data_IF_325562934990
#
_entry.id   IF_325562934990
#
_cell.length_a   1.000
_cell.length_b   1.000
_cell.length_c   1.000
_cell.angle_alpha   90.00
_cell.angle_beta   90.00
_cell.angle_gamma   90.00
#
_symmetry.space_group_name_H-M   'P 1'
#
loop_
_entity.id
_entity.type
_entity.pdbx_description
1 polymer ?
#
# COMPACT_ATOMS: atom_id res chain seq x y z
N UNK A 1 2.11 0.35 -24.54
CA UNK A 1 3.39 0.30 -24.64
C UNK A 1 3.88 -0.54 -23.05
N UNK A 2 5.20 -1.28 -23.78
CA UNK A 2 5.26 -2.29 -22.19
C UNK A 2 5.45 -2.22 -20.99
N UNK A 3 4.74 -2.44 -20.37
CA UNK A 3 4.84 -2.91 -19.00
C UNK A 3 6.57 -3.52 -18.75
N UNK A 4 7.25 -3.95 -19.64
CA UNK A 4 8.30 -4.53 -19.80
C UNK A 4 9.64 -3.61 -19.64
N UNK A 5 9.43 -2.51 -20.05
CA UNK A 5 10.14 -1.45 -19.48
C UNK A 5 10.28 -0.83 -18.62
N UNK A 6 9.00 -0.48 -17.52
CA UNK A 6 8.69 -0.26 -16.20
C UNK A 6 9.29 -0.89 -15.58
N UNK A 7 9.14 -2.73 -15.50
CA UNK A 7 9.45 -3.53 -14.53
C UNK A 7 11.37 -3.72 -14.86
N UNK A 8 12.02 -3.34 -16.51
CA UNK A 8 13.12 -3.43 -15.71
C UNK A 8 13.54 -2.18 -15.24
N UNK A 9 12.74 -1.02 -15.18
CA UNK A 9 13.95 0.08 -14.28
C UNK A 9 13.35 -0.32 -13.16
N UNK A 10 12.53 -1.05 -12.57
CA UNK A 10 12.31 -1.32 -11.65
C UNK A 10 13.19 -2.19 -10.36
N UNK A 11 13.79 -3.27 -11.16
CA UNK A 11 14.57 -4.25 -10.84
C UNK A 11 16.10 -3.50 -10.81
N UNK A 12 16.34 -2.45 -11.42
CA UNK A 12 17.61 -1.32 -11.85
C UNK A 12 17.48 -0.87 -10.68
N UNK A 13 16.39 -0.30 -10.70
CA UNK A 13 16.41 0.04 -9.19
C UNK A 13 16.50 -0.37 -7.69
N UNK A 14 15.93 -1.50 -7.27
CA UNK A 14 16.36 -2.45 -6.30
C UNK A 14 17.87 -2.96 -6.62
N UNK A 15 18.29 -3.09 -7.95
CA UNK A 15 19.97 -3.92 -7.62
C UNK A 15 20.88 -2.51 -7.48
N UNK A 16 20.56 -0.70 -7.79
CA UNK A 16 21.09 -0.54 -6.70
C UNK A 16 20.70 0.14 -5.37
N UNK A 17 19.44 0.00 -5.34
CA UNK A 17 19.19 0.40 -3.97
C UNK A 17 20.13 -0.55 -2.71
N UNK A 18 20.72 -1.86 -3.16
CA UNK A 18 21.50 -2.99 -2.30
C UNK A 18 22.46 -2.39 -1.93
N UNK A 19 22.81 -1.18 -2.86
CA UNK A 19 24.14 -0.78 -3.12
C UNK A 19 24.66 0.49 -2.24
N UNK A 20 23.56 1.47 -2.91
CA UNK A 20 23.76 2.91 -2.21
C UNK A 20 22.32 3.13 -1.77
N UNK A 21 22.23 4.11 -0.88
CA UNK A 21 21.04 5.40 -0.50
C UNK A 21 20.48 6.02 -1.79
N UNK A 22 19.01 6.19 -1.92
CA UNK A 22 17.75 6.51 -3.09
C UNK A 22 18.63 8.07 -3.99
N UNK A 23 19.07 8.94 -2.34
CA UNK A 23 19.03 10.01 -2.77
C UNK A 23 20.81 10.21 -3.58
N UNK A 24 21.42 8.88 -3.34
CA UNK A 24 23.01 8.66 -4.34
C UNK A 24 22.51 7.75 -5.86
N UNK A 25 21.34 7.66 -6.07
CA UNK A 25 20.90 6.96 -7.49
C UNK A 25 20.52 8.06 -8.40
N UNK A 26 20.91 7.87 -9.19
CA UNK A 26 20.45 9.15 -10.66
C UNK A 26 19.87 8.05 -11.51
N UNK A 27 18.91 9.32 -12.07
CA UNK A 27 18.44 8.53 -13.68
C UNK A 27 19.68 8.22 -14.67
N UNK A 28 20.67 8.66 -14.69
CA UNK A 28 21.89 7.97 -15.36
C UNK A 28 22.31 6.92 -15.11
N UNK A 29 22.38 6.27 -13.90
CA UNK A 29 22.92 5.14 -13.51
C UNK A 29 21.41 4.02 -14.03
N UNK A 30 20.21 4.25 -13.50
CA UNK A 30 19.22 3.65 -13.91
C UNK A 30 19.14 2.90 -15.77
N UNK A 31 18.96 4.11 -16.21
CA UNK A 31 19.43 4.27 -17.83
C UNK A 31 20.46 3.41 -18.36
N UNK A 32 21.53 3.81 -17.78
CA UNK A 32 23.16 2.75 -18.37
C UNK A 32 22.78 1.37 -18.21
N UNK A 33 22.29 0.96 -16.96
CA UNK A 33 22.03 -0.66 -16.19
C UNK A 33 20.87 -0.93 -17.03
N UNK A 34 19.89 -0.54 -17.43
CA UNK A 34 18.75 -0.39 -18.33
C UNK A 34 19.05 -0.95 -19.53
N UNK A 35 19.96 0.23 -20.21
CA UNK A 35 20.53 0.06 -21.79
C UNK A 35 19.42 1.19 -22.36
N UNK A 36 18.75 2.07 -21.51
CA UNK A 36 18.24 3.08 -22.51
C UNK A 36 18.21 4.10 -22.46
N UNK A 37 17.61 5.18 -23.49
CA UNK A 37 17.82 6.34 -22.85
C UNK A 37 17.03 7.44 -21.86
N UNK A 38 17.70 8.18 -21.34
CA UNK A 38 17.04 9.25 -20.34
C UNK A 38 15.88 9.83 -20.83
N UNK A 39 15.57 9.74 -22.05
CA UNK A 39 14.14 10.27 -22.66
C UNK A 39 13.23 8.89 -22.55
N UNK A 40 13.49 7.57 -22.57
CA UNK A 40 12.89 6.84 -22.52
C UNK A 40 12.88 6.87 -20.99
N UNK A 41 12.83 6.79 -20.00
CA UNK A 41 13.45 7.02 -18.59
C UNK A 41 11.60 8.10 -18.34
N UNK A 42 11.87 9.21 -18.55
CA UNK A 42 10.82 10.27 -18.29
C UNK A 42 9.67 10.20 -18.96
N UNK A 43 9.49 9.32 -20.12
CA UNK A 43 8.46 8.80 -21.19
C UNK A 43 7.37 7.88 -20.21
N UNK A 44 8.09 7.32 -18.93
CA UNK A 44 7.36 6.12 -18.06
C UNK A 44 7.43 6.78 -16.37
N UNK A 45 8.55 7.80 -16.13
CA UNK A 45 8.35 8.29 -14.39
C UNK A 45 8.73 9.88 -14.62
N UNK A 46 8.24 10.51 -13.90
CA UNK A 46 8.53 12.02 -13.68
C UNK A 46 9.75 12.07 -13.54
N UNK A 47 10.27 11.32 -12.06
CA UNK A 47 11.49 11.25 -11.53
C UNK A 47 11.53 9.86 -10.88
N UNK A 48 12.46 9.46 -9.80
CA UNK A 48 12.71 8.66 -9.34
C UNK A 48 12.12 8.23 -8.32
N UNK A 49 11.73 9.60 -7.52
CA UNK A 49 10.37 8.95 -6.66
C UNK A 49 9.19 8.36 -7.27
N UNK A 50 8.46 8.80 -8.05
CA UNK A 50 7.51 8.27 -9.16
C UNK A 50 7.89 6.79 -9.75
N UNK A 51 9.30 6.41 -9.76
CA UNK A 51 9.79 4.88 -10.11
C UNK A 51 9.26 3.99 -8.87
N UNK A 52 10.39 4.47 -7.77
CA UNK A 52 9.66 4.07 -6.31
C UNK A 52 8.86 3.26 -5.99
N UNK A 53 7.44 4.87 -6.14
CA UNK A 53 6.36 4.45 -5.98
C UNK A 53 6.04 3.44 -6.98
N UNK A 54 5.82 3.42 -8.22
CA UNK A 54 5.16 2.24 -9.42
C UNK A 54 5.59 0.70 -8.53
N UNK A 55 7.12 1.02 -8.32
CA UNK A 55 7.76 -0.55 -8.29
C UNK A 55 7.07 -0.71 -6.34
N UNK A 56 6.98 -0.12 -5.82
CA UNK A 56 6.41 -0.45 -4.43
C UNK A 56 4.86 -1.33 -4.82
N UNK A 57 4.13 -0.32 -5.39
CA UNK A 57 2.89 -0.82 -5.44
C UNK A 57 2.73 -2.24 -6.72
N UNK A 58 3.28 -1.99 -7.83
CA UNK A 58 3.46 -3.45 -8.56
C UNK A 58 3.48 -4.51 -7.98
N UNK A 59 4.24 -4.53 -6.75
CA UNK A 59 4.82 -5.81 -6.45
C UNK A 59 3.78 -5.97 -5.30
N UNK A 60 3.40 -5.04 -4.71
CA UNK A 60 2.00 -4.95 -3.64
C UNK A 60 1.12 -5.44 -3.90
N UNK A 61 0.87 -5.53 -5.27
CA UNK A 61 -0.34 -5.55 -6.05
C UNK A 61 -0.05 -7.12 -6.42
N UNK A 62 0.91 -7.82 -6.79
CA UNK A 62 0.92 -8.97 -6.90
C UNK A 62 1.14 -9.86 -5.28
N UNK A 63 1.39 -9.56 -4.62
CA UNK A 63 1.20 -9.66 -2.86
C UNK A 63 -0.36 -9.99 -2.77
N UNK A 64 -1.04 -8.97 -2.75
CA UNK A 64 -2.42 -8.48 -2.50
C UNK A 64 -3.60 -9.67 -2.97
N UNK A 65 -3.16 -10.24 -4.62
CA UNK A 65 -4.00 -11.12 -5.24
C UNK A 65 -4.61 -12.25 -4.55
N UNK A 66 -5.83 -11.71 -4.32
CA UNK A 66 -6.58 -13.19 -3.58
C UNK A 66 -7.55 -13.36 -2.34
N UNK A 67 -7.19 -11.97 -1.87
CA UNK A 67 -8.09 -12.25 -0.24
C UNK A 67 -8.48 -10.94 -0.06
N UNK A 68 -9.78 -10.80 -0.49
CA UNK A 68 -10.41 -9.39 -0.35
C UNK A 68 -11.97 -9.82 0.24
N UNK A 69 -12.28 -10.76 0.72
CA UNK A 69 -13.33 -10.65 1.46
C UNK A 69 -14.03 -10.34 3.11
N UNK A 70 -15.08 -10.49 3.52
CA UNK A 70 -14.97 -10.41 4.66
C UNK A 70 -14.76 -11.28 5.68
N UNK A 71 -14.72 -12.54 5.24
CA UNK A 71 -14.06 -13.84 5.91
C UNK A 71 -12.44 -13.45 5.88
N UNK A 72 -11.95 -12.87 4.60
CA UNK A 72 -10.59 -13.30 4.36
C UNK A 72 -9.19 -11.70 4.89
N UNK A 73 -10.31 -10.87 4.82
CA UNK A 73 -9.80 -9.80 4.63
C UNK A 73 -8.87 -8.85 5.92
N UNK A 74 -8.95 -9.59 6.75
CA UNK A 74 -7.86 -9.79 8.01
C UNK A 74 -6.54 -10.11 7.90
N UNK A 75 -6.56 -11.32 7.05
CA UNK A 75 -5.41 -12.04 6.50
C UNK A 75 -4.79 -11.24 5.41
N UNK A 76 -5.88 -10.51 5.01
CA UNK A 76 -5.29 -9.00 3.54
C UNK A 76 -4.77 -8.26 4.19
N UNK A 77 -5.04 -7.75 5.88
CA UNK A 77 -4.16 -6.95 5.85
C UNK A 77 -2.84 -7.11 6.79
N UNK A 78 -2.80 -8.82 7.48
CA UNK A 78 -1.56 -9.72 7.22
C UNK A 78 -0.81 -9.30 5.98
N UNK A 79 -0.81 -9.78 5.07
CA UNK A 79 -0.03 -9.80 3.95
C UNK A 79 0.15 -8.24 3.78
N UNK A 80 -0.35 -7.42 3.90
CA UNK A 80 0.53 -6.21 3.53
C UNK A 80 1.32 -5.74 4.55
N UNK A 81 0.93 -6.63 5.81
CA UNK A 81 2.35 -6.05 6.86
C UNK A 81 3.64 -7.01 6.12
N UNK A 82 3.51 -8.88 5.59
CA UNK A 82 4.29 -9.31 5.56
C UNK A 82 5.10 -8.69 3.81
N UNK A 83 4.01 -8.19 3.07
CA UNK A 83 5.10 -7.56 1.80
C UNK A 83 5.59 -6.67 2.15
N UNK A 84 5.66 -5.61 3.49
CA UNK A 84 6.52 -4.42 3.88
C UNK A 84 7.26 -4.91 4.38
N UNK A 85 7.75 -6.01 5.26
CA UNK A 85 8.26 -6.21 5.91
C UNK A 85 9.22 -7.51 5.27
N UNK A 86 9.06 -7.88 4.07
CA UNK A 86 10.16 -9.04 3.27
C UNK A 86 10.73 -7.76 2.15
N UNK A 87 10.27 -6.32 1.89
CA UNK A 87 10.72 -5.53 1.74
C UNK A 87 11.72 -5.01 2.56
N UNK A 88 11.76 -4.55 3.63
CA UNK A 88 12.26 -3.89 4.68
C UNK A 88 13.22 -3.12 4.38
N UNK A 89 14.72 -3.51 3.48
CA UNK A 89 15.42 -2.20 3.56
C UNK A 89 14.60 -1.34 2.33
N UNK A 90 14.41 -2.07 1.02
CA UNK A 90 13.84 -1.06 0.44
C UNK A 90 13.14 0.14 0.81
N UNK A 91 11.79 -0.65 1.91
CA UNK A 91 10.97 -0.12 2.53
C UNK A 91 11.44 1.35 3.33
N UNK A 92 12.38 1.53 4.32
CA UNK A 92 13.25 1.44 4.90
C UNK A 92 13.75 2.75 4.50
N UNK A 93 14.67 2.39 3.34
CA UNK A 93 15.05 3.49 2.54
C UNK A 93 14.17 4.38 1.33
N UNK A 94 13.29 4.10 1.24
CA UNK A 94 12.25 4.57 0.42
C UNK A 94 11.40 5.76 1.47
N UNK A 95 11.25 5.31 2.44
CA UNK A 95 10.43 6.17 3.65
C UNK A 95 11.64 7.03 3.78
N UNK A 96 12.81 6.98 4.54
CA UNK A 96 13.80 8.16 4.67
C UNK A 96 14.03 9.16 3.06
N UNK A 97 13.85 8.78 2.11
CA UNK A 97 13.96 9.63 0.98
C UNK A 97 12.74 9.88 0.22
N UNK A 98 11.60 9.46 0.22
CA UNK A 98 10.48 9.78 -0.32
C UNK A 98 9.59 10.70 0.83
N UNK A 99 8.94 11.95 0.15
CA UNK A 99 7.69 12.47 1.21
C UNK A 99 6.74 11.33 2.12
N UNK A 100 6.87 11.62 3.38
CA UNK A 100 5.40 11.20 4.03
C UNK A 100 3.80 11.20 3.27
N UNK A 101 3.94 12.26 2.20
CA UNK A 101 2.59 12.19 1.78
C UNK A 101 2.27 11.13 0.57
N UNK A 102 3.44 10.96 -0.11
CA UNK A 102 3.63 9.38 -1.54
C UNK A 102 3.61 8.43 -0.53
N UNK A 103 3.89 8.28 0.37
CA UNK A 103 4.27 6.78 1.15
C UNK A 103 2.28 6.25 2.11
N UNK A 104 2.01 7.65 2.54
CA UNK A 104 0.46 7.40 3.01
C UNK A 104 -0.27 7.22 1.95
N UNK A 105 0.17 7.91 0.38
CA UNK A 105 -0.91 7.84 -0.86
C UNK A 105 -0.47 6.39 -1.28
N UNK A 106 0.62 6.11 -0.83
CA UNK A 106 0.91 4.85 -2.05
C UNK A 106 0.13 3.47 -0.93
N UNK A 107 -0.02 3.63 0.75
CA UNK A 107 -0.51 2.57 1.52
C UNK A 107 -2.57 2.79 1.60
N UNK A 108 -2.57 4.15 1.15
CA UNK A 108 -4.12 4.06 0.87
C UNK A 108 -4.35 3.55 -0.16
N UNK A 109 -3.83 3.73 -1.48
CA UNK A 109 -4.23 2.83 -2.46
C UNK A 109 -4.14 0.92 -2.45
N UNK A 110 -3.44 1.04 -1.70
CA UNK A 110 -3.11 -0.94 -1.03
C UNK A 110 -4.74 -1.48 -0.19
N UNK A 111 -4.65 -0.40 0.86
CA UNK A 111 -5.66 -0.61 1.51
C UNK A 111 -6.90 -0.45 1.29
N UNK A 112 -7.31 0.83 0.99
CA UNK A 112 -8.83 1.09 0.22
C UNK A 112 -9.35 0.18 -0.55
N UNK A 113 -8.75 -0.15 -1.48
CA UNK A 113 -8.96 -1.58 -2.53
C UNK A 113 -9.80 -2.79 -1.07
N UNK A 114 -8.69 -2.82 -0.66
CA UNK A 114 -9.43 -4.34 0.24
C UNK A 114 -10.45 -3.98 0.78
N UNK A 115 -10.24 -2.76 1.93
CA UNK A 115 -11.25 -2.46 2.98
C UNK A 115 -13.04 -1.75 2.35
N UNK A 116 -12.57 -1.15 0.80
CA UNK A 116 -14.03 -0.81 0.42
C UNK A 116 -14.79 -1.99 -0.43
N UNK A 117 -14.04 -3.40 -0.73
CA UNK A 117 -14.58 -5.03 -1.03
C UNK A 117 -15.53 -5.42 -0.17
N UNK A 118 -15.01 -5.44 1.06
CA UNK A 118 -15.85 -5.86 2.55
C UNK A 118 -16.81 -5.08 2.73
N UNK A 119 -16.31 -3.71 2.78
CA UNK A 119 -18.11 -2.40 2.91
C UNK A 119 -19.03 -3.19 1.66
N UNK A 120 -18.49 -3.35 0.51
CA UNK A 120 -19.27 -3.14 -0.34
C UNK A 120 -20.43 -4.59 -0.35
N UNK A 121 -19.05 -5.53 0.02
CA UNK A 121 -19.77 -7.01 0.60
C UNK A 121 -21.13 -7.18 1.77
N UNK A 122 -20.39 -6.26 2.48
CA UNK A 122 -21.74 -6.42 4.07
C UNK A 122 -22.76 -5.59 3.67
N UNK A 123 -22.48 -4.43 2.65
CA UNK A 123 -23.68 -3.38 2.95
C UNK A 123 -24.68 -4.32 1.44
N UNK A 124 -24.63 -4.82 1.29
CA UNK A 124 -24.78 -5.74 -0.39
C UNK A 124 -26.44 -5.83 -0.13
N UNK A 125 -27.06 -5.62 1.07
CA UNK A 125 -28.44 -5.74 1.66
C UNK A 125 -28.69 -4.53 2.63
N UNK A 126 -28.49 -3.43 1.99
CA UNK A 126 -28.67 -2.58 3.02
C UNK A 126 -28.78 -0.96 2.01
N UNK A 127 -29.48 0.03 2.49
CA UNK A 127 -29.71 0.97 2.04
C UNK A 127 -28.94 2.17 1.84
N UNK A 128 -27.33 2.33 2.28
CA UNK A 128 -26.39 2.92 2.70
C UNK A 128 -25.88 3.63 1.04
N UNK A 129 -25.68 4.69 1.28
CA UNK A 129 -25.25 5.74 0.04
C UNK A 129 -23.61 5.19 -0.09
N UNK A 130 -22.97 4.95 -1.67
CA UNK A 130 -22.04 5.20 -1.74
C UNK A 130 -21.27 6.12 -0.94
N UNK A 131 -21.27 7.36 -0.62
CA UNK A 131 -21.05 7.84 0.21
C UNK A 131 -20.50 7.71 1.58
N UNK A 132 -21.88 7.07 2.19
CA UNK A 132 -21.46 6.73 3.49
C UNK A 132 -20.91 5.03 3.56
N UNK A 133 -20.98 4.52 2.36
CA UNK A 133 -19.55 3.11 2.24
C UNK A 133 -18.33 3.74 1.80
N UNK A 134 -17.68 4.68 1.33
CA UNK A 134 -16.99 5.47 0.80
C UNK A 134 -16.26 6.26 2.71
N UNK A 135 -16.89 6.46 3.22
CA UNK A 135 -16.68 7.34 4.63
C UNK A 135 -16.42 5.72 5.46
N UNK A 136 -16.89 4.93 5.54
CA UNK A 136 -16.27 3.69 6.10
C UNK A 136 -15.30 3.33 5.96
N UNK A 137 -15.22 2.92 4.68
CA UNK A 137 -13.79 2.47 4.43
C UNK A 137 -13.06 3.33 4.36
N UNK A 138 -12.93 4.67 4.16
CA UNK A 138 -11.68 5.54 4.71
C UNK A 138 -11.72 5.43 5.97
N UNK A 139 -12.50 5.50 6.91
CA UNK A 139 -12.13 5.79 8.72
C UNK A 139 -11.43 4.23 9.29
N UNK A 140 -11.60 3.21 8.49
CA UNK A 140 -10.66 2.09 8.99
C UNK A 140 -9.70 1.93 7.75
N UNK A 141 -9.36 2.25 6.31
CA UNK A 141 -8.43 2.76 5.61
C UNK A 141 -7.34 3.67 6.49
N UNK A 142 -7.53 4.98 7.22
CA UNK A 142 -6.92 5.75 7.47
C UNK A 142 -6.17 5.35 8.77
N UNK A 143 -7.16 4.74 10.40
CA UNK A 143 -7.01 3.89 10.67
C UNK A 143 -5.70 2.62 10.64
N UNK A 144 -5.55 1.95 9.77
CA UNK A 144 -4.41 0.65 9.21
C UNK A 144 -3.41 1.59 8.83
N UNK A 145 -3.70 2.64 8.21
CA UNK A 145 -1.94 3.52 7.77
C UNK A 145 -1.29 4.30 8.35
N UNK A 146 -2.50 4.93 9.24
CA UNK A 146 -1.23 5.46 10.65
C UNK A 146 -0.85 4.53 11.78
N UNK A 147 -1.20 3.29 11.79
CA UNK A 147 -0.63 2.19 12.85
C UNK A 147 0.53 1.82 11.73
N UNK A 148 0.11 1.33 10.68
CA UNK A 148 1.85 0.92 9.59
C UNK A 148 2.43 2.03 9.67
N UNK A 149 2.55 3.09 9.29
CA UNK A 149 3.57 4.56 9.46
C UNK A 149 4.05 4.32 10.61
N UNK A 150 3.03 4.42 11.99
CA UNK A 150 3.87 4.40 13.05
C UNK A 150 5.16 3.50 13.03
N UNK A 151 4.58 1.90 13.06
CA UNK A 151 5.50 0.89 12.69
C UNK A 151 7.05 1.06 11.78
N UNK A 152 6.76 1.53 10.57
CA UNK A 152 7.30 1.77 9.94
C UNK A 152 9.08 2.85 10.38
N UNK A 153 8.15 4.13 11.17
CA UNK A 153 8.78 5.25 11.39
C UNK A 153 9.60 4.64 12.45
N UNK A 154 9.74 3.46 13.77
CA UNK A 154 9.77 3.00 14.22
C UNK A 154 11.31 1.95 14.34
N UNK A 155 11.55 1.78 12.72
CA UNK A 155 11.61 0.60 11.94
C UNK A 155 11.83 -0.82 12.06
N UNK A 156 10.51 -0.68 12.23
CA UNK A 156 9.56 -2.41 12.14
C UNK A 156 9.99 -3.18 12.72
N UNK A 157 10.84 -2.86 14.18
CA UNK A 157 10.89 -3.48 15.35
C UNK A 157 10.43 -4.64 16.23
N UNK A 158 8.85 -4.15 16.50
CA UNK A 158 8.02 -4.95 16.46
C UNK A 158 7.37 -5.77 15.51
N UNK A 159 7.15 -7.16 16.27
CA UNK A 159 6.46 -7.93 15.59
C UNK A 159 5.09 -7.77 14.56
N UNK A 160 5.00 -7.15 13.65
CA UNK A 160 4.02 -7.00 12.79
C UNK A 160 2.94 -8.24 13.25
N UNK A 161 2.90 -9.75 13.72
CA UNK A 161 1.75 -10.27 13.90
C UNK A 161 1.07 -9.42 15.59
N UNK A 162 1.65 -9.46 16.21
CA UNK A 162 1.31 -9.11 17.07
C UNK A 162 0.52 -7.62 17.01
N UNK A 163 0.56 -6.89 16.26
CA UNK A 163 -0.22 -5.50 15.91
C UNK A 163 -1.34 -5.83 14.83
N UNK A 164 -0.82 -6.65 13.89
CA UNK A 164 -2.13 -7.37 12.94
C UNK A 164 -3.21 -7.73 14.19
N UNK A 165 -2.63 -9.21 15.24
CA UNK A 165 -3.52 -9.25 16.24
C UNK A 165 -4.34 -7.99 17.13
N UNK A 166 -3.89 -7.46 17.57
CA UNK A 166 -4.49 -6.20 18.04
C UNK A 166 -5.07 -5.50 17.56
N UNK A 167 -5.01 -4.88 16.45
CA UNK A 167 -5.95 -4.54 15.08
C UNK A 167 -6.97 -5.32 14.65
N UNK A 168 -7.12 -6.56 14.17
CA UNK A 168 -7.68 -7.78 14.60
C UNK A 168 -9.18 -7.71 15.98
N UNK A 169 -8.43 -7.75 16.71
CA UNK A 169 -9.38 -7.62 18.06
C UNK A 169 -10.14 -6.36 17.93
N UNK A 170 -9.52 -5.58 17.82
CA UNK A 170 -9.53 -3.99 18.06
C UNK A 170 -11.10 -3.77 17.06
N UNK A 171 -11.56 -4.37 15.63
CA UNK A 171 -11.76 -3.63 14.46
C UNK A 171 -12.93 -5.09 14.74
N UNK A 172 -12.82 -5.82 15.05
CA UNK A 172 -13.81 -7.31 14.63
C UNK A 172 -15.33 -6.59 15.07
N UNK A 173 -16.43 -7.38 14.18
CA UNK A 173 -17.38 -6.74 14.08
C UNK A 173 -17.71 -5.51 13.97
N UNK A 174 -16.54 -4.01 13.77
CA UNK A 174 -17.02 -2.93 13.91
C UNK A 174 -17.75 -2.21 12.53
N UNK A 175 -16.98 -3.03 11.39
CA UNK A 175 -17.28 -2.47 9.80
C UNK A 175 -19.06 -3.01 9.81
N UNK A 176 -19.39 -4.13 10.25
CA UNK A 176 -20.80 -4.47 10.58
C UNK A 176 -21.87 -3.37 11.56
N UNK A 177 -21.05 -3.48 12.41
CA UNK A 177 -21.91 -2.39 13.17
C UNK A 177 -21.87 -1.36 12.70
N UNK A 178 -21.11 -0.80 12.21
CA UNK A 178 -21.15 0.48 11.73
C UNK A 178 -22.38 0.67 10.44
N UNK A 179 -22.26 -0.69 9.69
CA UNK A 179 -23.34 -0.14 8.18
C UNK A 179 -24.32 -0.79 9.34
N UNK A 180 -24.97 -0.91 10.17
CA UNK A 180 -26.04 -1.12 10.87
C UNK A 180 -26.17 -0.02 11.44
N UNK A 181 -25.45 0.89 12.55
CA UNK A 181 -25.51 2.25 12.59
C UNK A 181 -26.09 3.15 11.84
N UNK A 182 -25.39 3.34 10.41
CA UNK A 182 -25.86 4.35 9.32
C UNK A 182 -27.24 3.71 9.14
N UNK A 183 -27.36 2.26 9.03
CA UNK A 183 -28.86 1.83 8.02
C UNK A 183 -29.80 2.45 9.18
N UNK A 184 -29.64 2.25 10.61
CA UNK A 184 -30.78 2.75 11.56
C UNK A 184 -30.87 4.17 12.01
N UNK A 185 -30.03 5.34 11.41
CA UNK A 185 -29.85 6.49 11.36
C UNK A 185 -30.49 7.02 9.94
N UNK A 186 -30.38 6.05 9.23
CA UNK A 186 -30.80 6.82 7.45
C UNK A 186 -32.75 6.88 7.47
N UNK A 187 -33.44 6.90 8.28
CA UNK A 187 -34.43 7.07 8.96
C UNK A 187 -34.99 8.54 9.22
#
# INVERSE_FOLDING_TARGET
MSNITKHALAESLKKLLLKKPLNKITINDLTTDCGISRMAFYYHFKDIYDLVEWACLEESRKALQGKKTYDTWQEGLLQIFEAVYENKPFIINAYNAVSREQIENFLFQLTHNLIMSVVEEQARSTSLTQEQKSFIADFYKYSFVGIMLDWIRQGMKSDYTDIWKNMCITIHGNITNSIQNFTKHAK
#
